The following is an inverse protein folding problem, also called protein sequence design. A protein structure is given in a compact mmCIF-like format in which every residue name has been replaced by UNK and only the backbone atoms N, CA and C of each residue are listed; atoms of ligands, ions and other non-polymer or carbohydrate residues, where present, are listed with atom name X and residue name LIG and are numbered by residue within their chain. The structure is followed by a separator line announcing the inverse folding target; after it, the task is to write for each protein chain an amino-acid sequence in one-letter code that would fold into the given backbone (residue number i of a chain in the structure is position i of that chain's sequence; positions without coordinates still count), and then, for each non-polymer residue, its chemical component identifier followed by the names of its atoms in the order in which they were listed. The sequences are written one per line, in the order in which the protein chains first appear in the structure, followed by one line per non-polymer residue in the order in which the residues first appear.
data_IF_338360234058
#
_entry.id   IF_338360234058
#
_cell.length_a   1.000
_cell.length_b   1.000
_cell.length_c   1.000
_cell.angle_alpha   90.00
_cell.angle_beta   90.00
_cell.angle_gamma   90.00
#
_symmetry.space_group_name_H-M   'P 1'
#
loop_
_entity.id
_entity.type
_entity.pdbx_description
1 polymer ?
#
# COMPACT_ATOMS: atom_id res chain seq x y z
N UNK A 1 30.07 6.26 9.59
CA UNK A 1 28.85 7.18 10.11
C UNK A 1 27.70 6.53 9.95
N UNK A 2 26.92 5.86 10.54
CA UNK A 2 25.80 5.77 9.94
C UNK A 2 24.72 6.56 10.62
N UNK A 3 23.86 7.17 9.64
CA UNK A 3 22.63 7.87 10.39
C UNK A 3 21.59 7.20 10.27
N UNK A 4 20.93 6.49 11.20
CA UNK A 4 19.48 5.95 11.73
C UNK A 4 18.39 7.37 11.57
N UNK A 5 17.61 7.20 10.80
CA UNK A 5 16.95 8.12 10.72
C UNK A 5 15.79 7.15 11.67
N UNK A 6 15.29 7.34 12.66
CA UNK A 6 14.17 6.65 13.31
C UNK A 6 13.21 7.76 13.27
N UNK A 7 12.28 7.13 11.91
CA UNK A 7 11.04 7.76 11.87
C UNK A 7 9.87 7.43 13.04
N UNK A 8 9.90 8.50 13.91
CA UNK A 8 9.11 9.05 15.23
C UNK A 8 7.75 8.55 14.61
N UNK A 9 6.35 7.82 14.72
CA UNK A 9 5.61 8.09 14.55
C UNK A 9 4.94 8.45 15.85
N UNK A 10 4.40 9.90 15.56
CA UNK A 10 3.61 10.92 16.78
C UNK A 10 2.25 9.95 16.77
N UNK A 11 2.29 8.74 17.68
CA UNK A 11 0.36 8.91 17.65
C UNK A 11 0.19 10.07 18.85
N UNK A 12 -0.85 10.76 18.03
CA UNK A 12 -1.65 11.92 18.81
C UNK A 12 -2.84 11.27 19.66
N UNK A 13 -2.33 11.08 20.68
CA UNK A 13 -3.71 10.38 21.90
C UNK A 13 -4.65 11.85 21.69
N UNK A 14 -5.32 11.67 21.73
CA UNK A 14 -6.79 12.33 21.74
C UNK A 14 -6.92 11.82 23.05
N UNK A 15 -7.05 13.04 24.01
CA UNK A 15 -7.10 12.85 26.19
C UNK A 15 -8.91 13.09 25.46
N UNK A 16 -9.82 12.53 25.33
CA UNK A 16 -10.93 12.67 25.66
C UNK A 16 -11.18 13.23 27.01
N UNK A 17 -11.21 14.53 27.38
CA UNK A 17 -11.45 15.16 28.73
C UNK A 17 -13.01 15.09 29.18
N UNK A 18 -13.28 14.05 30.23
CA UNK A 18 -14.52 14.51 30.88
C UNK A 18 -14.81 15.18 31.57
N UNK A 19 -15.76 16.46 30.81
CA UNK A 19 -16.19 17.36 31.39
C UNK A 19 -17.28 16.86 32.34
N UNK A 20 -17.69 16.58 34.02
CA UNK A 20 -18.55 16.35 34.46
C UNK A 20 -19.21 17.50 34.75
N UNK A 21 -20.65 17.87 34.18
CA UNK A 21 -21.59 19.01 34.35
C UNK A 21 -22.32 18.69 35.69
N UNK A 22 -22.34 19.46 37.11
CA UNK A 22 -23.16 19.20 37.40
C UNK A 22 -24.15 19.53 37.31
N UNK A 23 -25.34 18.85 36.79
CA UNK A 23 -26.60 19.15 36.68
C UNK A 23 -27.31 19.51 37.51
N UNK A 24 -28.04 20.29 37.84
CA UNK A 24 -28.94 21.10 38.91
C UNK A 24 -30.34 20.61 38.39
N UNK A 25 -31.13 19.97 39.65
CA UNK A 25 -31.95 19.66 39.25
C UNK A 25 -33.40 20.04 38.51
N UNK A 26 -33.79 19.87 37.67
CA UNK A 26 -34.66 20.69 37.03
C UNK A 26 -36.07 19.04 36.60
N UNK A 27 -36.86 19.26 37.68
CA UNK A 27 -37.95 17.84 37.33
C UNK A 27 -39.13 18.74 35.73
N UNK A 28 -38.85 18.00 34.87
CA UNK A 28 -40.09 18.05 33.91
C UNK A 28 -39.93 17.63 32.62
N UNK A 29 -39.22 17.21 32.31
CA UNK A 29 -39.02 16.65 30.76
C UNK A 29 -38.45 15.58 30.43
N UNK A 30 -39.19 14.45 29.60
CA UNK A 30 -38.35 12.97 29.53
C UNK A 30 -37.14 13.70 28.79
N UNK A 31 -36.09 13.45 29.11
CA UNK A 31 -35.06 13.87 28.21
C UNK A 31 -35.10 12.70 27.24
N UNK A 32 -35.54 13.67 25.95
CA UNK A 32 -35.12 12.51 24.46
C UNK A 32 -33.90 12.33 24.34
N UNK A 33 -33.76 10.72 24.45
CA UNK A 33 -32.65 10.45 24.21
C UNK A 33 -32.09 10.95 22.90
N UNK A 34 -30.56 11.18 22.65
CA UNK A 34 -29.92 12.04 21.87
C UNK A 34 -30.67 10.79 20.80
N UNK A 35 -31.38 11.20 19.31
CA UNK A 35 -31.62 10.45 18.77
C UNK A 35 -30.42 9.56 18.48
N UNK A 36 -30.00 7.98 17.79
CA UNK A 36 -28.81 7.61 18.09
C UNK A 36 -28.83 7.75 16.10
N UNK A 37 -27.99 8.45 16.01
CA UNK A 37 -27.77 8.86 14.46
C UNK A 37 -26.96 7.11 14.19
N UNK A 38 -27.89 7.09 13.47
CA UNK A 38 -28.07 5.65 12.63
C UNK A 38 -26.46 5.73 11.58
N UNK A 39 -25.37 5.06 11.91
CA UNK A 39 -24.42 5.13 11.23
C UNK A 39 -25.05 4.91 9.47
N UNK A 40 -24.65 5.10 8.62
CA UNK A 40 -25.18 4.56 7.33
C UNK A 40 -24.19 3.26 7.51
N UNK A 41 -24.77 2.47 6.70
CA UNK A 41 -24.31 0.79 7.03
C UNK A 41 -23.78 0.22 5.98
N UNK A 42 -22.38 -0.06 6.36
CA UNK A 42 -21.13 -0.27 5.72
C UNK A 42 -21.05 -1.98 5.33
N UNK A 43 -22.08 -2.43 6.16
CA UNK A 43 -22.31 -4.19 5.40
C UNK A 43 -22.49 -4.19 4.02
N UNK A 44 -21.21 -4.84 3.53
CA UNK A 44 -21.79 -5.76 2.46
C UNK A 44 -20.57 -6.07 1.77
N UNK A 45 -20.44 -6.30 0.55
CA UNK A 45 -20.03 -6.95 -0.61
C UNK A 45 -19.45 -5.69 -1.86
N UNK A 46 -18.16 -5.07 -2.06
CA UNK A 46 -18.08 -4.07 -2.95
C UNK A 46 -17.68 -4.62 -3.53
N UNK A 47 -17.21 -3.34 -5.29
CA UNK A 47 -16.47 -3.39 -6.00
C UNK A 47 -16.01 -1.97 -6.17
N UNK A 48 -14.99 -2.04 -6.94
CA UNK A 48 -14.52 -0.53 -7.44
C UNK A 48 -13.27 -0.36 -8.49
N UNK A 49 -12.78 0.89 -8.37
CA UNK A 49 -11.82 1.49 -9.29
C UNK A 49 -10.67 2.29 -8.47
N UNK A 50 -9.43 2.26 -8.89
CA UNK A 50 -8.74 3.30 -8.27
C UNK A 50 -7.55 3.83 -9.23
N UNK A 51 -7.33 5.19 -8.83
CA UNK A 51 -6.51 6.27 -9.74
C UNK A 51 -5.41 6.47 -8.75
N UNK A 52 -4.10 6.96 -8.96
CA UNK A 52 -3.28 7.88 -8.61
C UNK A 52 -2.03 7.67 -8.46
N UNK A 53 -1.01 8.25 -7.74
CA UNK A 53 0.58 8.31 -7.99
C UNK A 53 0.95 6.96 -7.32
N UNK A 54 2.14 6.31 -7.68
CA UNK A 54 3.01 5.37 -7.04
C UNK A 54 4.58 6.12 -7.20
N UNK A 55 5.49 5.99 -5.92
CA UNK A 55 6.92 5.94 -6.32
C UNK A 55 7.60 5.12 -5.26
N UNK A 56 8.40 4.76 -5.52
CA UNK A 56 9.30 3.62 -5.12
C UNK A 56 11.06 4.30 -4.48
N UNK A 57 11.26 3.81 -3.67
CA UNK A 57 12.54 4.03 -3.02
C UNK A 57 13.32 2.06 -3.14
N UNK A 58 14.19 2.70 -3.85
CA UNK A 58 14.66 0.98 -4.10
C UNK A 58 16.27 0.55 -4.12
N UNK A 59 16.58 -0.19 -2.98
CA UNK A 59 17.99 0.08 -2.36
C UNK A 59 18.64 -1.45 -3.47
N UNK A 60 19.69 -1.37 -3.69
CA UNK A 60 20.12 -2.89 -4.33
C UNK A 60 21.87 -3.02 -4.00
N UNK A 61 22.22 -4.05 -3.58
CA UNK A 61 23.39 -4.37 -3.24
C UNK A 61 23.79 -5.61 -4.73
N UNK A 62 24.77 -5.17 -5.09
CA UNK A 62 25.68 -6.05 -6.76
C UNK A 62 26.76 -6.49 -5.70
N UNK A 63 26.61 -7.86 -6.09
CA UNK A 63 27.85 -8.54 -5.58
C UNK A 63 28.12 -9.22 -6.62
N UNK A 64 29.73 -8.95 -7.87
CA UNK A 64 29.95 -9.57 -8.97
C UNK A 64 30.96 -10.75 -8.10
N UNK A 65 30.58 -10.97 -7.29
CA UNK A 65 31.43 -12.61 -6.77
C UNK A 65 33.08 -12.34 -6.58
N UNK A 66 33.61 -11.51 -7.36
CA UNK A 66 35.11 -10.79 -6.86
C UNK A 66 35.23 -9.67 -6.23
N UNK A 67 34.70 -10.01 -5.44
CA UNK A 67 34.36 -8.61 -4.45
C UNK A 67 34.43 -7.08 -4.40
N UNK A 68 33.47 -7.12 -5.48
CA UNK A 68 33.23 -5.37 -5.97
C UNK A 68 31.82 -5.84 -5.93
N UNK A 69 31.41 -4.32 -4.70
CA UNK A 69 30.47 -4.42 -4.07
C UNK A 69 29.91 -3.07 -4.82
N UNK A 70 28.72 -2.93 -5.26
CA UNK A 70 28.31 -1.83 -6.07
C UNK A 70 26.64 -1.73 -5.23
N UNK A 71 26.99 -0.46 -4.66
CA UNK A 71 24.88 0.17 -4.25
C UNK A 71 24.31 1.25 -5.70
N UNK A 72 23.10 1.13 -5.53
CA UNK A 72 22.41 1.55 -6.59
C UNK A 72 21.30 1.89 -5.59
N UNK A 73 20.53 3.29 -5.96
CA UNK A 73 19.84 3.66 -5.67
C UNK A 73 18.71 4.46 -6.38
N UNK A 74 17.28 4.02 -6.50
CA UNK A 74 16.31 4.43 -7.42
C UNK A 74 14.96 4.92 -6.56
N UNK A 75 14.60 6.07 -7.34
CA UNK A 75 13.52 7.15 -6.90
C UNK A 75 12.54 7.00 -7.85
N UNK A 76 11.88 6.19 -8.88
CA UNK A 76 11.08 6.24 -9.94
C UNK A 76 9.86 6.51 -9.42
N UNK A 77 8.92 7.37 -10.07
CA UNK A 77 7.27 7.58 -9.84
C UNK A 77 6.68 7.61 -11.02
N UNK A 78 5.55 7.56 -10.92
CA UNK A 78 4.37 7.26 -12.20
C UNK A 78 2.90 6.68 -11.55
N UNK A 79 2.19 7.15 -12.64
CA UNK A 79 0.58 6.83 -12.15
C UNK A 79 0.00 5.17 -12.08
N UNK A 80 -0.63 4.99 -11.36
CA UNK A 80 -1.13 3.90 -10.93
C UNK A 80 -2.68 4.04 -11.05
N UNK A 81 -3.33 2.68 -11.43
CA UNK A 81 -4.12 2.46 -11.68
C UNK A 81 -4.73 1.18 -11.36
N UNK A 82 -6.15 0.41 -10.91
CA UNK A 82 -6.81 -0.40 -10.62
C UNK A 82 -8.06 -0.73 -10.57
N UNK A 83 -8.00 -1.82 -9.80
CA UNK A 83 -9.19 -2.50 -9.33
C UNK A 83 -9.16 -2.95 -8.00
N UNK A 84 -10.32 -3.25 -7.25
CA UNK A 84 -10.31 -3.91 -5.96
C UNK A 84 -11.77 -4.54 -5.58
N UNK A 85 -12.08 -5.14 -4.93
CA UNK A 85 -12.79 -5.99 -4.50
C UNK A 85 -12.98 -6.78 -2.78
N UNK A 86 -13.92 -6.48 -2.14
CA UNK A 86 -14.03 -7.13 -0.55
C UNK A 86 -15.65 -7.07 -0.12
N UNK A 87 -15.31 -7.53 1.14
CA UNK A 87 -16.30 -8.09 1.92
C UNK A 87 -15.97 -7.27 3.09
N UNK A 88 -17.26 -6.36 3.97
CA UNK A 88 -17.03 -5.97 5.01
C UNK A 88 -18.53 -6.12 6.16
N UNK A 89 -18.26 -6.25 7.45
CA UNK A 89 -19.43 -5.84 8.27
C UNK A 89 -19.33 -4.70 9.20
N UNK A 90 -20.15 -4.66 9.47
CA UNK A 90 -20.32 -3.25 10.77
C UNK A 90 -20.92 -3.76 12.20
N UNK A 91 -20.25 -3.29 12.95
CA UNK A 91 -21.15 -3.78 14.18
C UNK A 91 -20.82 -2.16 15.07
N UNK A 92 -21.76 -1.61 15.00
CA UNK A 92 -21.99 -0.21 15.82
C UNK A 92 -20.94 0.95 14.83
N UNK A 93 -20.35 1.59 15.39
CA UNK A 93 -19.27 2.35 14.97
C UNK A 93 -18.08 1.32 14.14
N UNK A 94 -17.45 0.24 14.78
CA UNK A 94 -16.80 -0.64 13.89
C UNK A 94 -16.81 -1.03 12.67
N UNK A 95 -16.44 -1.31 11.35
CA UNK A 95 -16.29 -2.15 10.22
C UNK A 95 -14.93 -2.94 10.24
N UNK A 96 -15.10 -3.66 10.03
CA UNK A 96 -13.89 -5.25 9.66
C UNK A 96 -14.50 -5.31 8.29
N UNK A 97 -12.93 -5.96 7.57
CA UNK A 97 -13.54 -6.40 5.95
C UNK A 97 -12.10 -6.67 5.47
N UNK A 98 -12.48 -7.52 4.57
CA UNK A 98 -11.00 -8.13 3.88
C UNK A 98 -11.23 -7.61 2.09
N UNK A 99 -10.47 -7.31 1.30
CA UNK A 99 -9.91 -6.62 0.37
C UNK A 99 -8.86 -7.49 -0.70
N UNK A 100 -9.24 -7.69 -2.00
CA UNK A 100 -8.12 -7.83 -2.71
C UNK A 100 -7.98 -6.64 -3.66
N UNK A 101 -7.07 -6.24 -4.12
CA UNK A 101 -6.91 -5.16 -5.19
C UNK A 101 -5.72 -5.98 -6.27
N UNK A 102 -6.02 -5.38 -7.42
CA UNK A 102 -5.33 -5.45 -8.88
C UNK A 102 -4.49 -4.30 -9.53
N UNK A 103 -3.32 -3.56 -9.03
CA UNK A 103 -3.16 -2.28 -9.86
C UNK A 103 -2.37 -2.53 -11.18
N UNK A 104 -2.48 -2.02 -12.02
CA UNK A 104 -1.44 -1.44 -12.70
C UNK A 104 -0.57 -0.26 -13.13
N UNK A 105 0.81 -0.36 -13.08
CA UNK A 105 1.68 0.72 -12.96
C UNK A 105 2.57 0.08 -14.17
N UNK A 106 3.54 1.45 -14.40
CA UNK A 106 4.63 1.69 -15.72
C UNK A 106 5.79 2.53 -14.57
N UNK A 107 6.79 1.74 -13.38
CA UNK A 107 6.65 1.92 -12.74
C UNK A 107 8.40 1.84 -13.17
N UNK A 108 8.70 2.49 -14.25
CA UNK A 108 10.31 1.97 -14.79
C UNK A 108 11.28 3.02 -14.62
N UNK A 109 12.54 2.44 -14.54
CA UNK A 109 13.91 2.75 -14.55
C UNK A 109 14.71 2.52 -15.06
N UNK A 110 15.26 2.87 -15.92
CA UNK A 110 17.05 2.68 -16.56
C UNK A 110 17.76 3.37 -15.91
N UNK A 111 19.08 2.88 -15.76
CA UNK A 111 20.73 3.30 -15.19
C UNK A 111 21.21 2.93 -16.25
N UNK A 112 22.20 3.53 -16.90
CA UNK A 112 23.28 3.36 -17.52
C UNK A 112 24.74 3.40 -15.98
N UNK A 113 25.33 2.30 -15.98
CA UNK A 113 26.32 1.87 -15.38
C UNK A 113 27.95 2.54 -15.88
N UNK A 114 28.78 2.24 -15.91
CA UNK A 114 30.13 2.02 -16.58
C UNK A 114 30.51 1.35 -17.54
N UNK A 115 30.00 0.23 -17.17
CA UNK A 115 29.96 -1.25 -18.16
C UNK A 115 28.49 -1.64 -18.07
N UNK A 116 26.93 -1.50 -17.83
CA UNK A 116 26.29 -2.11 -17.59
C UNK A 116 25.34 -1.05 -17.80
N UNK A 117 23.93 -1.43 -18.50
CA UNK A 117 22.95 -0.76 -18.80
C UNK A 117 21.52 -2.01 -17.50
N UNK A 118 20.93 -1.27 -17.36
CA UNK A 118 19.82 -2.11 -16.10
C UNK A 118 18.78 -1.33 -16.24
N UNK A 119 17.70 -1.95 -16.72
CA UNK A 119 16.02 -1.90 -17.18
C UNK A 119 15.47 -2.09 -15.39
N UNK A 120 15.04 -1.31 -14.81
CA UNK A 120 13.90 -1.78 -13.52
C UNK A 120 12.51 -1.57 -13.94
N UNK A 121 11.46 -2.66 -14.40
CA UNK A 121 10.28 -2.15 -14.24
C UNK A 121 9.12 -3.10 -13.52
N UNK A 122 8.55 -2.15 -12.93
CA UNK A 122 7.53 -2.88 -12.00
C UNK A 122 6.05 -2.46 -12.73
N UNK A 123 5.54 -3.44 -13.29
CA UNK A 123 4.48 -3.61 -14.07
C UNK A 123 2.87 -3.81 -13.30
N UNK A 124 3.05 -4.39 -12.09
CA UNK A 124 1.97 -4.66 -11.46
C UNK A 124 2.17 -4.76 -9.92
N UNK A 125 1.27 -4.58 -8.95
CA UNK A 125 0.68 -4.85 -7.91
C UNK A 125 -0.61 -6.05 -7.38
N UNK A 126 -0.40 -6.74 -6.73
CA UNK A 126 -1.72 -7.25 -6.48
C UNK A 126 -1.53 -7.28 -4.51
N UNK A 127 -2.83 -7.35 -4.23
CA UNK A 127 -2.31 -7.21 -2.40
C UNK A 127 -3.99 -7.85 -1.65
N UNK A 128 -3.70 -9.09 -0.99
CA UNK A 128 -4.92 -8.85 -0.06
C UNK A 128 -4.76 -8.52 1.23
N UNK A 129 -5.64 -7.88 1.75
CA UNK A 129 -5.49 -7.06 3.27
C UNK A 129 -6.55 -7.35 3.80
N UNK A 130 -6.57 -7.17 5.49
CA UNK A 130 -7.70 -7.27 5.97
C UNK A 130 -7.78 -5.92 6.22
N UNK A 131 -8.96 -5.20 6.93
CA UNK A 131 -9.40 -3.73 7.13
C UNK A 131 -10.28 -3.47 8.33
N UNK A 132 -10.03 -2.96 9.05
CA UNK A 132 -10.59 -2.05 10.73
C UNK A 132 -10.60 -0.40 10.01
N UNK A 133 -12.06 -0.41 10.45
CA UNK A 133 -12.35 0.98 10.45
C UNK A 133 -13.17 1.53 11.41
N UNK A 134 -13.59 3.15 11.36
CA UNK A 134 -14.05 3.68 12.25
C UNK A 134 -15.39 4.59 11.27
N UNK A 135 -17.12 4.15 11.60
CA UNK A 135 -18.07 4.96 10.63
C UNK A 135 -19.01 6.15 11.33
N UNK A 136 -18.48 6.94 11.11
CA UNK A 136 -19.32 8.02 10.83
C UNK A 136 -20.48 7.95 10.12
N UNK A 137 -21.80 8.68 10.52
CA UNK A 137 -22.52 9.05 9.47
C UNK A 137 -22.42 8.50 8.08
N UNK A 138 -21.30 9.74 7.21
CA UNK A 138 -21.47 9.17 6.08
C UNK A 138 -20.04 9.45 5.90
N UNK A 139 -18.84 9.00 6.80
CA UNK A 139 -17.40 8.70 6.52
C UNK A 139 -16.82 8.02 7.06
N UNK A 140 -16.38 6.55 6.55
CA UNK A 140 -15.36 5.37 7.40
C UNK A 140 -14.12 6.16 7.10
N UNK A 141 -13.24 6.24 8.26
CA UNK A 141 -12.02 6.07 8.37
C UNK A 141 -11.67 4.22 8.89
N UNK A 142 -10.00 4.39 8.39
CA UNK A 142 -9.49 2.76 8.22
C UNK A 142 -8.53 2.85 8.18
N UNK A 143 -7.65 1.88 8.32
CA UNK A 143 -6.27 1.32 8.31
C UNK A 143 -6.60 -0.26 7.84
N UNK A 144 -5.50 -0.50 7.10
CA UNK A 144 -5.58 -2.32 6.55
C UNK A 144 -4.03 -2.40 6.46
N UNK A 145 -3.84 -3.93 6.49
CA UNK A 145 -3.04 -4.53 5.82
C UNK A 145 -2.85 -5.88 5.51
N UNK A 146 -1.64 -6.37 5.52
CA UNK A 146 -1.99 -7.71 4.53
C UNK A 146 -0.53 -8.32 3.80
N UNK A 147 -0.68 -9.04 3.24
CA UNK A 147 -0.19 -9.33 1.76
C UNK A 147 -0.22 -8.99 -0.01
N UNK A 148 1.28 -8.40 0.18
CA UNK A 148 1.51 -7.78 -1.44
C UNK A 148 2.50 -8.76 -1.78
N UNK A 149 2.19 -8.37 -3.34
CA UNK A 149 2.92 -9.35 -4.54
C UNK A 149 3.40 -8.40 -5.22
N UNK A 150 4.49 -8.62 -5.96
CA UNK A 150 4.56 -7.41 -7.10
C UNK A 150 5.44 -8.25 -8.32
N UNK A 151 4.75 -7.77 -9.50
CA UNK A 151 5.89 -8.42 -10.39
C UNK A 151 6.46 -7.44 -11.06
N UNK A 152 7.36 -8.11 -11.27
CA UNK A 152 8.73 -7.27 -11.78
C UNK A 152 9.20 -7.85 -13.40
N UNK A 153 9.75 -7.03 -14.49
CA UNK A 153 10.46 -7.35 -15.70
C UNK A 153 11.54 -6.57 -15.56
N UNK A 154 12.64 -7.30 -15.18
CA UNK A 154 13.99 -6.77 -15.41
C UNK A 154 15.04 -7.56 -16.31
N UNK A 155 15.58 -6.24 -17.52
CA UNK A 155 16.37 -6.82 -18.51
C UNK A 155 17.41 -6.03 -18.02
N UNK A 156 19.04 -6.80 -18.41
CA UNK A 156 20.26 -6.89 -18.20
C UNK A 156 20.77 -6.73 -19.35
N UNK A 157 21.52 -5.65 -19.84
CA UNK A 157 22.61 -5.73 -20.74
C UNK A 157 23.82 -5.99 -20.54
N UNK A 158 24.77 -6.82 -20.46
CA UNK A 158 25.87 -6.78 -20.21
C UNK A 158 26.72 -6.10 -21.78
N UNK A 159 27.69 -5.91 -21.12
CA UNK A 159 28.83 -5.65 -22.46
C UNK A 159 29.48 -6.32 -23.55
N UNK A 160 28.95 -7.37 -23.52
CA UNK A 160 29.21 -8.61 -24.86
C UNK A 160 27.60 -8.44 -25.43
N UNK A 161 26.74 -7.55 -25.31
CA UNK A 161 25.58 -7.54 -25.64
C UNK A 161 24.55 -8.87 -25.52
N UNK A 162 24.83 -9.63 -24.71
CA UNK A 162 23.88 -10.18 -23.80
C UNK A 162 22.66 -9.93 -23.16
N UNK A 163 21.54 -10.37 -23.74
CA UNK A 163 20.46 -9.61 -22.68
C UNK A 163 19.55 -10.52 -21.86
N UNK A 164 19.77 -10.42 -20.80
CA UNK A 164 18.85 -11.91 -19.67
C UNK A 164 17.86 -10.93 -19.12
N UNK A 165 16.37 -11.33 -19.74
CA UNK A 165 14.90 -10.82 -18.85
C UNK A 165 14.91 -11.92 -17.79
N UNK A 166 14.86 -11.29 -16.69
CA UNK A 166 13.96 -12.28 -15.23
C UNK A 166 12.86 -11.55 -15.28
N UNK A 167 12.07 -12.01 -15.34
CA UNK A 167 10.22 -11.69 -14.80
C UNK A 167 10.22 -12.86 -13.27
N UNK A 168 10.14 -12.31 -12.23
CA UNK A 168 10.04 -12.59 -11.28
C UNK A 168 8.37 -12.03 -10.89
N UNK A 169 7.61 -13.02 -9.54
CA UNK A 169 6.59 -13.01 -8.72
C UNK A 169 7.47 -12.41 -7.12
N UNK A 170 7.66 -11.38 -6.95
CA UNK A 170 8.03 -10.96 -5.75
C UNK A 170 6.81 -10.74 -4.13
N UNK A 171 7.06 -11.35 -3.03
CA UNK A 171 6.26 -10.84 -1.76
C UNK A 171 6.62 -10.14 -1.27
N UNK A 172 5.77 -9.44 -0.66
CA UNK A 172 6.10 -8.46 0.90
C UNK A 172 4.75 -8.26 1.47
N UNK A 173 4.75 -7.30 2.51
CA UNK A 173 3.65 -6.86 3.28
C UNK A 173 3.50 -5.62 2.68
N UNK A 174 2.33 -5.06 2.71
CA UNK A 174 1.52 -3.75 2.18
C UNK A 174 1.08 -3.65 3.99
N UNK A 175 1.05 -1.64 4.37
CA UNK A 175 0.58 -1.56 5.32
C UNK A 175 -0.14 0.08 4.72
N UNK A 176 -1.29 0.39 4.73
CA UNK A 176 -2.32 1.63 4.71
C UNK A 176 -3.38 1.87 5.33
N UNK A 177 -3.96 3.11 5.03
CA UNK A 177 -5.32 3.61 5.68
C UNK A 177 -5.73 4.64 4.86
N UNK A 178 -7.02 4.88 5.29
CA UNK A 178 -7.89 5.66 3.82
C UNK A 178 -9.13 6.87 4.87
N UNK A 179 -9.61 7.29 3.50
CA UNK A 179 -10.77 7.70 4.12
C UNK A 179 -11.64 7.39 3.21
N UNK A 180 -13.56 7.36 3.44
CA UNK A 180 -14.17 6.56 2.78
C UNK A 180 -15.28 7.75 2.72
N UNK A 181 -15.78 8.54 1.87
CA UNK A 181 -17.14 8.63 2.27
C UNK A 181 -18.29 8.41 1.05
N UNK A 182 -19.56 7.85 1.28
CA UNK A 182 -20.72 7.32 1.09
C UNK A 182 -21.60 8.97 0.97
N UNK A 183 -21.28 8.44 -0.68
CA UNK A 183 -22.22 9.80 -1.70
C UNK A 183 -23.61 9.36 -2.03
N UNK A 184 -24.09 7.96 -1.56
CA UNK A 184 -25.29 7.37 -1.76
C UNK A 184 -25.37 5.83 -1.21
N UNK A 185 -26.68 5.58 -0.88
CA UNK A 185 -26.46 3.76 -0.14
C UNK A 185 -25.28 3.05 -1.17
N UNK A 186 -24.94 3.05 -1.91
CA UNK A 186 -24.31 2.41 -2.83
C UNK A 186 -23.00 2.60 -3.23
N UNK A 187 -22.88 3.97 -3.53
CA UNK A 187 -22.22 4.94 -3.99
C UNK A 187 -20.50 5.12 -2.92
N UNK A 188 -19.72 4.99 -2.82
CA UNK A 188 -18.70 5.32 -2.01
C UNK A 188 -17.23 5.78 -2.82
N UNK A 189 -17.11 7.01 -2.13
CA UNK A 189 -15.68 7.66 -2.80
C UNK A 189 -14.55 7.68 -1.70
N UNK A 190 -13.67 7.60 -1.88
CA UNK A 190 -12.37 7.60 -0.68
C UNK A 190 -11.18 8.11 -1.41
N UNK A 191 -10.07 8.26 -0.58
CA UNK A 191 -8.87 8.47 -0.16
C UNK A 191 -7.92 7.08 -0.07
N UNK A 192 -6.79 6.78 0.00
CA UNK A 192 -5.84 6.20 0.31
C UNK A 192 -4.93 5.91 0.23
N UNK A 193 -3.87 5.74 1.00
CA UNK A 193 -2.30 5.61 0.77
C UNK A 193 -2.08 4.47 1.58
N UNK A 194 -1.41 3.85 1.09
CA UNK A 194 -0.41 2.87 1.04
C UNK A 194 1.02 2.45 0.68
N UNK A 195 1.69 1.91 2.11
CA UNK A 195 3.27 1.03 1.93
C UNK A 195 3.11 -0.20 1.66
N UNK A 196 4.25 -0.17 1.08
CA UNK A 196 4.41 -1.71 0.04
C UNK A 196 6.50 -2.13 0.66
N UNK A 197 6.42 -2.82 1.31
CA UNK A 197 8.47 -3.67 1.61
C UNK A 197 7.90 -4.92 0.60
N UNK A 198 9.10 -4.63 -0.74
CA UNK A 198 8.91 -6.15 -1.09
C UNK A 198 10.45 -6.60 -1.21
N UNK A 199 10.56 -7.47 -0.73
CA UNK A 199 12.22 -8.07 -0.82
C UNK A 199 12.30 -8.81 -1.98
N UNK A 200 13.50 -8.65 -2.86
CA UNK A 200 14.20 -9.27 -3.85
C UNK A 200 15.04 -9.59 -3.20
N UNK A 201 15.17 -10.98 -3.96
CA UNK A 201 16.48 -12.16 -3.84
C UNK A 201 16.54 -12.70 -5.34
N UNK A 202 17.36 -12.17 -5.99
CA UNK A 202 17.91 -12.97 -7.25
C UNK A 202 19.08 -13.51 -7.39
N UNK A 203 19.22 -14.66 -7.48
CA UNK A 203 20.78 -15.53 -7.85
C UNK A 203 20.35 -16.25 -9.38
N UNK A 204 21.32 -15.76 -10.21
CA UNK A 204 21.77 -16.08 -11.44
C UNK A 204 22.56 -16.73 -11.45
N UNK A 205 23.08 -17.47 -12.86
CA UNK A 205 23.95 -18.58 -13.22
C UNK A 205 24.23 -16.91 -14.35
N UNK A 206 25.83 -17.22 -14.59
CA UNK A 206 26.74 -16.13 -15.21
C UNK A 206 27.10 -16.94 -16.30
N UNK A 207 28.05 -16.95 -17.52
CA UNK A 207 27.44 -17.34 -18.91
C UNK A 207 29.15 -18.28 -18.53
N UNK A 208 29.31 -18.59 -17.32
CA UNK A 208 30.54 -19.43 -17.30
C UNK A 208 29.95 -20.92 -16.33
N UNK A 209 28.65 -20.89 -15.53
CA UNK A 209 28.29 -21.63 -14.66
C UNK A 209 27.87 -21.42 -13.43
N UNK A 210 28.65 -20.43 -12.91
CA UNK A 210 29.31 -20.20 -11.67
C UNK A 210 27.67 -19.60 -11.08
N UNK A 211 27.07 -20.23 -10.36
CA UNK A 211 25.89 -19.18 -9.11
C UNK A 211 26.51 -17.91 -8.90
N UNK A 212 25.91 -16.85 -9.43
CA UNK A 212 26.57 -15.46 -8.90
C UNK A 212 25.22 -15.03 -8.17
N UNK A 213 25.35 -14.36 -6.73
CA UNK A 213 24.64 -13.62 -6.20
C UNK A 213 24.31 -12.46 -6.41
N UNK A 214 22.73 -11.89 -7.33
CA UNK A 214 23.05 -10.82 -8.65
C UNK A 214 22.89 -9.75 -7.72
N UNK A 215 21.82 -9.46 -6.81
CA UNK A 215 21.19 -8.37 -6.23
C UNK A 215 20.45 -9.09 -4.83
N UNK A 216 20.79 -8.91 -3.26
CA UNK A 216 19.65 -8.62 -2.61
C UNK A 216 19.40 -7.12 -2.21
N UNK A 217 17.82 -7.05 -2.15
CA UNK A 217 17.24 -5.63 -1.83
C UNK A 217 16.13 -5.62 -1.52
N UNK A 218 15.61 -4.18 -0.45
CA UNK A 218 14.61 -4.19 -0.53
C UNK A 218 14.05 -2.71 -1.34
N UNK A 219 12.39 -2.49 -1.56
CA UNK A 219 11.91 -1.71 -2.52
C UNK A 219 10.45 -1.15 -1.48
N UNK A 220 11.05 0.06 -1.08
CA UNK A 220 9.75 0.24 -0.38
C UNK A 220 9.16 1.35 -1.06
N UNK A 221 7.78 0.70 -1.26
CA UNK A 221 6.48 1.41 -2.59
C UNK A 221 5.55 2.07 -2.05
N UNK A 222 5.40 3.50 -2.37
CA UNK A 222 4.37 4.24 -1.70
C UNK A 222 2.90 4.33 -2.60
N UNK A 223 1.55 4.47 -2.24
CA UNK A 223 0.85 5.07 -3.08
C UNK A 223 -0.27 5.89 -2.68
N UNK A 224 -0.74 7.40 -3.37
CA UNK A 224 -1.93 7.68 -2.97
C UNK A 224 -2.78 7.59 -4.01
N UNK A 225 -4.29 7.11 -3.51
CA UNK A 225 -5.17 6.33 -4.60
C UNK A 225 -6.42 7.52 -4.18
N UNK A 226 -7.26 7.79 -5.29
CA UNK A 226 -8.18 8.03 -5.39
C UNK A 226 -9.07 7.03 -5.66
N UNK A 227 -10.15 6.65 -4.84
CA UNK A 227 -11.52 5.17 -5.03
C UNK A 227 -12.74 5.86 -5.23
N UNK A 228 -13.47 5.14 -5.97
CA UNK A 228 -14.58 4.82 -6.54
C UNK A 228 -15.44 3.47 -6.20
N UNK A 229 -15.83 3.07 -5.46
CA UNK A 229 -16.63 1.66 -5.33
C UNK A 229 -18.13 1.74 -5.02
N UNK A 230 -18.69 0.34 -5.13
CA UNK A 230 -20.06 0.17 -5.48
C UNK A 230 -20.23 -0.78 -4.56
N UNK A 231 -21.28 -0.19 -2.99
CA UNK A 231 -21.11 -1.34 -2.23
C UNK A 231 -22.90 -2.08 -2.50
N UNK A 232 -22.58 -3.60 -2.71
CA UNK A 232 -23.83 -4.35 -2.66
C UNK A 232 -24.04 -4.88 -1.38
N UNK A 233 -25.50 -4.41 -0.90
CA UNK A 233 -26.05 -5.04 0.05
C UNK A 233 -26.96 -6.31 -0.13
#
# INVERSE_FOLDING_TARGET
MKRSAVLLFAAAGMAFGMATVASAADLGQPAMAPAAIVADDWTGFYVGGNLGGTWARSSYTFDNGAGVVESFSFNPNTIIAGGHAGAQGQWGALVVGVEGSFDGTDLSRTTVGVNSTQTLKIDDIATVTARFGYALPAWLFYVKGGWAVVHDNDSFFDLQNFAHGFTAWNSGYTVGGGIEYKRTQNWILGAEFNFYNVKFDRSGLNSGGFTVHIASGNSDIYTALLRASYLFK
#
